data_IF_012232185547
#
_entry.id   IF_012232185547
#
_cell.length_a   1.000
_cell.length_b   1.000
_cell.length_c   1.000
_cell.angle_alpha   90.00
_cell.angle_beta   90.00
_cell.angle_gamma   90.00
#
_symmetry.space_group_name_H-M   'P 1'
#
loop_
_entity.id
_entity.type
_entity.pdbx_description
1 polymer ?
#
# COMPACT_ATOMS: atom_id res chain seq x y z
N UNK A 1 -23.76 -23.64 -10.82
CA UNK A 1 -23.39 -23.27 -11.90
C UNK A 1 -24.52 -22.61 -12.76
N UNK A 2 -23.93 -21.03 -12.75
CA UNK A 2 -24.87 -20.28 -13.50
C UNK A 2 -23.82 -19.71 -14.88
N UNK A 3 -24.27 -20.41 -15.94
CA UNK A 3 -23.39 -19.47 -16.83
C UNK A 3 -23.96 -18.17 -17.05
N UNK A 4 -22.73 -17.28 -17.48
CA UNK A 4 -23.13 -16.24 -17.43
C UNK A 4 -22.26 -15.85 -19.00
N UNK A 5 -23.63 -14.53 -19.61
CA UNK A 5 -23.68 -14.14 -21.26
C UNK A 5 -22.24 -13.58 -21.48
N UNK A 6 -22.17 -13.92 -22.69
CA UNK A 6 -21.49 -13.39 -23.58
C UNK A 6 -21.61 -11.49 -23.46
N UNK A 7 -20.29 -11.25 -23.21
CA UNK A 7 -20.01 -9.98 -23.38
C UNK A 7 -20.15 -8.85 -24.34
N UNK A 8 -21.42 -8.40 -24.10
CA UNK A 8 -22.01 -7.08 -25.34
C UNK A 8 -21.41 -5.85 -24.93
N UNK A 9 -20.58 -5.33 -26.14
CA UNK A 9 -20.22 -4.30 -26.20
C UNK A 9 -20.53 -3.48 -27.02
N UNK A 10 -20.54 -2.33 -27.31
CA UNK A 10 -20.91 -0.73 -28.31
C UNK A 10 -19.42 -0.20 -28.28
N UNK A 11 -19.19 -0.42 -29.15
CA UNK A 11 -17.77 1.05 -29.85
C UNK A 11 -18.66 2.09 -29.83
N UNK A 12 -17.52 3.27 -28.86
CA UNK A 12 -18.28 4.72 -29.00
C UNK A 12 -17.69 5.22 -29.81
N UNK A 13 -16.36 4.93 -29.80
CA UNK A 13 -15.20 6.42 -30.96
C UNK A 13 -13.84 5.35 -31.05
N UNK A 14 -13.67 5.20 -32.16
CA UNK A 14 -12.48 4.57 -32.64
C UNK A 14 -11.66 5.15 -33.48
N UNK A 15 -10.22 5.35 -33.20
CA UNK A 15 -9.62 6.26 -33.91
C UNK A 15 -7.73 5.35 -33.83
N UNK A 16 -6.62 5.70 -34.64
CA UNK A 16 -5.48 4.95 -35.01
C UNK A 16 -4.79 4.89 -33.24
N UNK A 17 -4.40 3.69 -32.68
CA UNK A 17 -4.31 3.86 -31.00
C UNK A 17 -5.04 3.98 -30.19
N UNK A 18 -6.39 4.77 -30.57
CA UNK A 18 -7.41 4.85 -29.33
C UNK A 18 -8.87 4.14 -29.62
N UNK A 19 -9.35 3.21 -28.48
CA UNK A 19 -10.51 3.03 -28.57
C UNK A 19 -11.42 2.95 -27.58
N UNK A 20 -12.76 3.29 -27.77
CA UNK A 20 -13.51 3.87 -26.57
C UNK A 20 -14.36 2.48 -26.56
N UNK A 21 -14.68 1.46 -25.75
CA UNK A 21 -16.03 0.83 -25.79
C UNK A 21 -16.85 1.02 -24.45
N UNK A 22 -18.00 0.86 -24.81
CA UNK A 22 -19.23 1.00 -23.58
C UNK A 22 -19.28 -0.79 -23.32
N UNK A 23 -19.20 -0.97 -21.76
CA UNK A 23 -19.72 -2.13 -22.01
C UNK A 23 -20.86 -2.55 -21.11
N UNK A 24 -22.20 -3.03 -21.67
CA UNK A 24 -23.57 -3.09 -21.05
C UNK A 24 -23.48 -4.17 -19.37
N UNK A 25 -22.61 -5.20 -19.41
CA UNK A 25 -22.43 -5.77 -18.59
C UNK A 25 -22.16 -4.90 -17.28
N UNK A 26 -21.00 -3.98 -17.46
CA UNK A 26 -20.00 -3.05 -15.86
C UNK A 26 -21.40 -2.25 -15.54
N UNK A 27 -22.65 -2.62 -15.30
CA UNK A 27 -23.50 -1.69 -14.48
C UNK A 27 -22.94 -2.10 -13.10
N UNK A 28 -22.46 -0.57 -12.75
CA UNK A 28 -22.19 -0.44 -10.94
C UNK A 28 -21.20 -1.40 -10.47
N UNK A 29 -20.46 -2.07 -10.99
CA UNK A 29 -19.54 -3.03 -10.54
C UNK A 29 -17.76 -2.83 -10.59
N UNK A 30 -17.65 -1.69 -9.90
CA UNK A 30 -16.38 -1.07 -10.00
C UNK A 30 -15.39 -2.36 -9.92
N UNK A 31 -15.35 -3.32 -9.10
CA UNK A 31 -14.50 -4.75 -9.36
C UNK A 31 -14.25 -4.99 -10.56
N UNK A 32 -15.59 -5.15 -11.34
CA UNK A 32 -15.96 -6.04 -12.74
C UNK A 32 -14.75 -5.03 -13.89
N UNK A 33 -15.04 -3.93 -13.66
CA UNK A 33 -14.31 -2.58 -14.39
C UNK A 33 -12.88 -2.59 -14.24
N UNK A 34 -12.43 -3.07 -12.84
CA UNK A 34 -10.89 -3.38 -12.72
C UNK A 34 -10.77 -4.63 -13.44
N UNK A 35 -11.04 -5.70 -13.29
CA UNK A 35 -11.28 -7.30 -13.59
C UNK A 35 -10.76 -7.07 -15.16
N UNK A 36 -11.50 -6.12 -15.77
CA UNK A 36 -11.88 -6.57 -17.42
C UNK A 36 -10.54 -5.10 -17.50
N UNK A 37 -9.68 -4.20 -16.98
CA UNK A 37 -8.77 -3.52 -17.27
C UNK A 37 -7.42 -4.42 -17.04
N UNK A 38 -7.57 -4.93 -15.91
CA UNK A 38 -6.14 -5.84 -15.84
C UNK A 38 -6.09 -6.98 -17.00
N UNK A 39 -6.84 -7.60 -17.15
CA UNK A 39 -6.99 -8.43 -18.10
C UNK A 39 -6.58 -7.99 -19.98
N UNK A 40 -7.28 -6.58 -19.75
CA UNK A 40 -6.88 -5.64 -21.03
C UNK A 40 -5.11 -5.47 -21.40
N UNK A 41 -4.74 -4.73 -19.60
CA UNK A 41 -3.20 -4.77 -19.96
C UNK A 41 -2.20 -5.88 -20.08
N UNK A 42 -2.91 -6.86 -20.01
CA UNK A 42 -2.19 -8.46 -20.31
C UNK A 42 -2.12 -8.63 -21.66
N UNK A 43 -2.75 -8.05 -22.41
CA UNK A 43 -2.11 -8.00 -23.57
C UNK A 43 -1.47 -7.31 -24.52
N UNK A 44 -0.25 -8.12 -24.96
CA UNK A 44 0.91 -7.64 -25.51
C UNK A 44 0.11 -6.65 -27.21
N UNK A 45 0.46 -5.61 -26.57
CA UNK A 45 0.12 -4.14 -27.76
C UNK A 45 -0.63 -3.09 -26.94
N UNK A 46 -1.34 -3.32 -26.12
CA UNK A 46 -2.02 -2.56 -25.27
C UNK A 46 -1.06 -2.04 -24.47
N UNK A 47 -1.01 0.10 -24.60
CA UNK A 47 -0.23 0.86 -23.71
C UNK A 47 -1.51 1.30 -22.55
N UNK A 48 -1.81 1.33 -22.27
CA UNK A 48 -3.19 1.47 -20.73
C UNK A 48 -4.72 1.48 -21.47
N UNK A 49 -5.19 0.85 -20.42
CA UNK A 49 -6.63 1.08 -20.32
C UNK A 49 -7.43 1.70 -19.03
N UNK A 50 -8.08 2.79 -19.19
CA UNK A 50 -8.71 3.27 -18.26
C UNK A 50 -10.13 3.04 -18.23
N UNK A 51 -11.21 2.62 -17.03
CA UNK A 51 -12.35 2.94 -16.89
C UNK A 51 -13.23 3.89 -15.96
N UNK A 52 -14.13 4.27 -17.00
CA UNK A 52 -15.12 5.81 -16.16
C UNK A 52 -16.67 5.06 -15.62
N UNK A 53 -16.48 4.57 -14.34
CA UNK A 53 -18.10 4.13 -13.90
C UNK A 53 -18.78 4.63 -14.19
N UNK A 54 -19.04 6.19 -14.05
CA UNK A 54 -20.18 7.01 -14.42
C UNK A 54 -20.66 7.09 -15.82
N UNK A 55 -19.76 6.81 -17.00
CA UNK A 55 -20.65 6.58 -18.09
C UNK A 55 -20.63 4.86 -18.37
N UNK A 56 -19.89 3.91 -17.65
CA UNK A 56 -19.31 2.68 -17.85
C UNK A 56 -18.36 2.54 -19.54
N UNK A 57 -17.54 2.94 -19.33
CA UNK A 57 -16.81 3.36 -21.05
C UNK A 57 -15.54 2.52 -20.32
N UNK A 58 -14.84 2.46 -20.86
CA UNK A 58 -13.37 1.89 -21.06
C UNK A 58 -12.90 2.47 -22.06
N UNK A 59 -11.68 3.02 -22.03
CA UNK A 59 -10.40 3.99 -22.49
C UNK A 59 -9.84 2.91 -23.14
N UNK A 60 -9.19 2.58 -24.14
CA UNK A 60 -7.81 1.61 -24.35
C UNK A 60 -7.21 2.26 -25.27
N UNK A 61 -5.97 2.65 -24.93
CA UNK A 61 -4.75 2.65 -26.09
C UNK A 61 -4.01 2.08 -26.03
N UNK A 62 -3.31 1.67 -27.25
CA UNK A 62 -2.84 0.59 -28.13
C UNK A 62 -1.86 1.05 -29.32
N UNK A 63 -1.12 0.11 -29.26
CA UNK A 63 -0.11 0.29 -30.82
C UNK A 63 -0.39 -0.50 -31.71
N UNK A 64 -1.07 1.03 -32.58
CA UNK A 64 -1.60 0.00 -33.67
C UNK A 64 -0.72 -0.38 -34.98
N UNK A 65 0.61 -0.29 -34.69
CA UNK A 65 1.48 -1.19 -35.46
C UNK A 65 1.50 -2.48 -35.34
N UNK A 66 0.52 -2.69 -34.21
CA UNK A 66 0.93 -4.37 -33.06
C UNK A 66 -0.12 -4.90 -33.44
N UNK A 67 -1.31 -4.42 -33.20
CA UNK A 67 -2.46 -4.69 -33.34
C UNK A 67 -3.61 -4.14 -33.92
N UNK A 68 -4.14 -4.61 -34.92
CA UNK A 68 -5.51 -4.07 -35.27
C UNK A 68 -6.72 -3.99 -34.40
N UNK A 69 -7.64 -3.44 -34.98
CA UNK A 69 -8.86 -3.08 -34.40
C UNK A 69 -9.65 -3.94 -33.88
N UNK A 70 -10.15 -5.12 -34.92
CA UNK A 70 -10.59 -6.23 -35.19
C UNK A 70 -10.29 -7.24 -34.86
N UNK A 71 -8.79 -7.14 -33.86
CA UNK A 71 -8.18 -7.95 -32.97
C UNK A 71 -8.14 -7.73 -31.85
N UNK A 72 -8.07 -7.02 -31.43
CA UNK A 72 -8.33 -5.91 -29.70
C UNK A 72 -9.72 -6.22 -29.60
N UNK A 73 -10.59 -5.98 -30.76
CA UNK A 73 -11.90 -6.16 -30.56
C UNK A 73 -12.01 -7.82 -29.99
N UNK A 74 -11.62 -8.73 -30.47
CA UNK A 74 -11.77 -10.07 -30.43
C UNK A 74 -10.52 -10.51 -29.34
N UNK A 75 -9.93 -10.00 -28.71
CA UNK A 75 -9.10 -10.41 -27.88
C UNK A 75 -10.06 -9.77 -26.88
N UNK A 76 -10.69 -8.84 -26.67
CA UNK A 76 -11.55 -8.29 -25.63
C UNK A 76 -12.93 -9.45 -25.80
N UNK A 77 -13.52 -9.87 -26.73
CA UNK A 77 -14.57 -10.86 -26.57
C UNK A 77 -14.24 -11.97 -25.66
N UNK A 78 -12.74 -12.91 -25.76
CA UNK A 78 -12.43 -13.89 -25.35
C UNK A 78 -11.74 -13.69 -23.76
N UNK A 79 -11.84 -12.39 -23.44
CA UNK A 79 -11.51 -12.42 -21.82
C UNK A 79 -12.30 -13.08 -20.84
N UNK A 80 -11.65 -14.28 -20.59
CA UNK A 80 -11.81 -14.50 -19.62
C UNK A 80 -11.72 -14.27 -18.19
N UNK A 81 -12.59 -12.98 -17.59
CA UNK A 81 -12.14 -12.07 -16.46
C UNK A 81 -12.21 -13.10 -15.06
N UNK A 82 -12.39 -14.57 -15.12
CA UNK A 82 -12.91 -15.23 -13.93
C UNK A 82 -11.62 -16.43 -13.44
N UNK A 83 -10.81 -16.05 -14.97
CA UNK A 83 -9.13 -17.27 -14.30
C UNK A 83 -8.15 -16.62 -13.72
N UNK A 84 -7.65 -15.07 -14.12
CA UNK A 84 -6.79 -14.61 -13.24
C UNK A 84 -6.96 -14.21 -11.77
N UNK A 85 -8.27 -14.32 -11.19
CA UNK A 85 -8.91 -13.41 -10.01
C UNK A 85 -8.97 -14.15 -8.93
N UNK A 86 -10.02 -15.91 -9.30
CA UNK A 86 -10.18 -16.84 -8.45
C UNK A 86 -9.39 -16.93 -7.37
N UNK A 87 -7.96 -17.36 -7.47
CA UNK A 87 -6.86 -17.42 -6.34
C UNK A 87 -6.53 -16.42 -5.46
N UNK A 88 -6.39 -15.27 -6.14
CA UNK A 88 -5.82 -14.14 -5.28
C UNK A 88 -7.06 -13.08 -4.31
N UNK A 89 -8.20 -13.45 -5.13
CA UNK A 89 -9.69 -12.92 -3.96
C UNK A 89 -10.02 -13.41 -2.77
N UNK A 90 -9.13 -15.19 -2.40
CA UNK A 90 -10.01 -16.24 -1.68
C UNK A 90 -9.23 -15.57 -0.70
N UNK A 91 -8.56 -14.88 -0.40
CA UNK A 91 -7.26 -14.42 0.87
C UNK A 91 -7.07 -12.63 0.95
N UNK A 92 -8.18 -11.97 0.12
CA UNK A 92 -8.06 -10.82 0.74
C UNK A 92 -9.19 -10.86 1.58
N UNK A 93 -9.20 -9.15 2.72
CA UNK A 93 -9.35 -9.51 3.57
C UNK A 93 -11.14 -8.84 3.53
N UNK A 94 -12.14 -9.92 3.63
CA UNK A 94 -13.27 -9.17 2.98
C UNK A 94 -14.04 -8.51 4.26
N UNK A 95 -13.52 -7.64 5.05
CA UNK A 95 -14.10 -7.43 6.06
C UNK A 95 -14.73 -5.81 5.41
N UNK A 96 -16.03 -5.90 5.75
CA UNK A 96 -16.86 -4.59 5.38
C UNK A 96 -16.38 -3.20 6.16
N UNK A 97 -16.98 -1.81 5.78
CA UNK A 97 -16.27 -1.02 6.51
C UNK A 97 -16.61 -0.69 7.78
N UNK A 98 -18.58 -1.01 7.64
CA UNK A 98 -19.44 -1.30 9.06
C UNK A 98 -18.89 -2.15 9.86
N UNK A 99 -18.29 -3.50 9.48
CA UNK A 99 -17.56 -4.44 10.37
C UNK A 99 -16.43 -3.95 11.20
N UNK A 100 -15.76 -3.01 10.30
CA UNK A 100 -14.37 -2.24 10.89
C UNK A 100 -14.74 -1.63 11.96
N UNK A 101 -15.63 -0.31 11.27
CA UNK A 101 -15.85 0.81 12.28
C UNK A 101 -16.59 -0.10 13.88
N UNK A 102 -17.39 -1.25 13.73
CA UNK A 102 -18.36 -1.80 14.86
C UNK A 102 -17.42 -2.44 16.01
N UNK A 103 -15.64 -3.04 15.19
CA UNK A 103 -15.22 -3.40 16.10
C UNK A 103 -14.35 -2.29 16.81
N UNK A 104 -13.76 -1.23 16.26
CA UNK A 104 -13.78 0.16 17.05
C UNK A 104 -14.34 0.94 18.08
N UNK A 105 -15.73 0.51 17.62
CA UNK A 105 -16.81 1.51 19.01
C UNK A 105 -16.89 0.79 19.86
N UNK A 106 -16.57 -1.09 20.04
CA UNK A 106 -16.09 -1.97 21.02
C UNK A 106 -15.11 -1.73 21.73
N UNK A 107 -15.08 -1.18 23.12
CA UNK A 107 -14.67 -0.81 23.99
C UNK A 107 -13.80 -1.87 24.53
N UNK A 108 -13.98 -3.29 24.72
CA UNK A 108 -13.43 -4.45 25.37
C UNK A 108 -12.22 -5.07 23.79
N UNK A 109 -12.51 -4.22 22.50
CA UNK A 109 -11.79 -4.65 21.55
C UNK A 109 -10.04 -3.74 21.97
N UNK A 110 -9.98 -3.11 22.20
CA UNK A 110 -8.80 -1.88 22.47
C UNK A 110 -8.18 -2.25 23.87
N UNK A 111 -9.40 -2.82 24.90
CA UNK A 111 -8.54 -3.48 26.07
C UNK A 111 -7.96 -4.60 25.90
N UNK A 112 -7.70 -5.70 24.79
CA UNK A 112 -7.11 -6.75 24.59
C UNK A 112 -6.06 -6.51 23.51
N UNK A 113 -5.94 -5.24 23.06
CA UNK A 113 -5.00 -5.09 22.15
C UNK A 113 -5.04 -6.14 21.21
N UNK A 114 -6.85 -6.04 20.45
CA UNK A 114 -7.19 -6.61 19.31
C UNK A 114 -5.92 -6.35 18.19
N UNK A 115 -5.51 -4.88 17.95
CA UNK A 115 -5.07 -4.47 16.59
C UNK A 115 -3.47 -5.01 16.90
N UNK A 116 -2.63 -4.82 16.19
CA UNK A 116 -0.97 -5.09 16.04
C UNK A 116 -0.71 -3.97 16.59
N UNK A 117 0.45 -3.99 17.56
CA UNK A 117 1.08 -3.06 18.42
C UNK A 117 2.24 -2.38 17.24
N UNK A 118 2.22 -3.08 16.54
CA UNK A 118 3.57 -2.26 15.07
C UNK A 118 3.24 -1.72 13.96
N UNK A 119 1.23 -1.57 13.91
CA UNK A 119 0.67 -0.84 12.29
C UNK A 119 -0.09 0.37 12.99
N UNK A 120 -0.21 0.06 14.65
CA UNK A 120 -0.87 1.16 15.84
C UNK A 120 -0.34 1.64 16.94
N UNK A 121 0.83 1.97 16.91
CA UNK A 121 1.79 1.60 17.79
C UNK A 121 1.45 3.30 17.96
N UNK A 122 1.65 4.58 17.70
CA UNK A 122 0.73 6.23 17.52
C UNK A 122 -0.89 6.05 17.94
N UNK A 123 -1.49 5.37 17.49
CA UNK A 123 -3.35 5.52 18.24
C UNK A 123 -2.92 4.69 19.75
N UNK A 124 -2.29 3.32 19.85
CA UNK A 124 -1.79 3.46 21.32
C UNK A 124 -1.40 4.20 22.02
N UNK A 125 -0.49 5.08 21.67
CA UNK A 125 0.31 6.30 22.35
C UNK A 125 -0.68 7.66 22.73
N UNK A 126 -1.49 7.51 21.75
CA UNK A 126 -2.29 8.79 21.69
C UNK A 126 -3.70 8.41 22.82
N UNK A 127 -4.32 7.66 22.76
CA UNK A 127 -5.09 6.72 23.32
C UNK A 127 -4.97 6.77 24.70
N UNK A 128 -3.65 6.09 25.45
CA UNK A 128 -3.25 6.72 26.63
C UNK A 128 -3.42 7.91 27.51
N UNK A 129 -3.06 8.61 26.18
CA UNK A 129 -2.94 10.35 27.05
C UNK A 129 -4.32 10.89 26.90
N UNK A 130 -5.24 10.05 25.60
CA UNK A 130 -6.75 10.42 26.21
C UNK A 130 -7.65 10.19 27.05
N UNK A 131 -7.33 8.98 27.31
CA UNK A 131 -7.88 8.20 28.37
C UNK A 131 -7.75 9.06 29.76
N UNK A 132 -6.57 8.93 29.82
CA UNK A 132 -5.99 9.69 30.74
C UNK A 132 -6.54 11.40 31.32
N UNK A 133 -6.80 12.42 30.44
CA UNK A 133 -7.06 13.11 30.38
C UNK A 133 -8.72 13.12 30.49
N UNK A 134 -9.30 12.45 30.07
CA UNK A 134 -10.68 12.46 29.73
C UNK A 134 -11.47 11.61 31.00
N UNK A 135 -10.56 10.88 31.70
CA UNK A 135 -10.73 10.45 33.45
C UNK A 135 -10.30 11.79 34.47
N UNK A 136 -9.42 12.72 34.23
CA UNK A 136 -9.38 13.50 34.82
C UNK A 136 -10.31 14.73 34.72
N UNK A 137 -10.38 14.80 33.53
CA UNK A 137 -11.46 15.92 33.55
C UNK A 137 -12.82 15.59 33.95
N UNK A 138 -13.26 14.30 33.90
CA UNK A 138 -14.67 13.91 34.09
C UNK A 138 -14.67 13.71 35.29
N UNK A 139 -13.71 13.49 36.03
CA UNK A 139 -13.65 13.47 37.57
C UNK A 139 -13.55 14.68 38.16
N UNK A 140 -12.85 15.79 37.73
CA UNK A 140 -13.17 16.87 38.32
C UNK A 140 -14.46 17.94 38.23
N UNK A 141 -15.17 17.51 36.74
CA UNK A 141 -16.57 18.00 36.48
C UNK A 141 -17.53 17.02 38.00
N UNK A 142 -17.40 16.52 37.81
CA UNK A 142 -18.11 15.35 38.67
C UNK A 142 -18.00 15.78 40.12
N UNK A 143 -16.70 15.58 40.53
CA UNK A 143 -16.58 16.17 42.21
C UNK A 143 -17.29 17.58 41.81
N UNK A 144 -17.67 18.89 41.11
CA UNK A 144 -17.99 19.88 41.37
C UNK A 144 -19.32 19.99 41.13
N UNK A 145 -19.87 19.33 40.32
CA UNK A 145 -21.18 19.43 39.52
C UNK A 145 -22.23 18.29 40.52
N UNK A 146 -21.54 16.87 41.19
CA UNK A 146 -22.43 15.91 41.51
C UNK A 146 -23.12 15.72 40.69
N UNK A 147 -23.15 15.83 39.05
CA UNK A 147 -23.63 14.87 38.04
C UNK A 147 -23.65 13.68 37.49
N UNK A 148 -23.70 12.54 37.04
CA UNK A 148 -23.21 11.51 36.88
C UNK A 148 -23.70 11.67 35.42
N UNK A 149 -24.52 12.41 34.68
CA UNK A 149 -24.45 12.42 33.23
C UNK A 149 -23.43 13.58 32.60
N UNK A 150 -23.17 14.46 32.85
CA UNK A 150 -21.54 14.98 32.15
C UNK A 150 -20.55 14.40 32.88
N UNK A 151 -20.38 13.22 33.78
CA UNK A 151 -19.47 12.61 33.66
C UNK A 151 -19.60 11.54 32.28
N UNK A 152 -20.50 10.24 32.35
CA UNK A 152 -20.83 9.93 31.20
C UNK A 152 -20.38 10.63 29.67
N UNK A 153 -20.93 11.31 29.53
CA UNK A 153 -20.79 11.99 28.62
C UNK A 153 -19.09 12.62 27.90
N UNK A 154 -18.86 13.08 28.76
CA UNK A 154 -17.30 13.25 29.03
C UNK A 154 -16.34 11.68 28.93
N UNK A 155 -16.71 10.80 29.22
CA UNK A 155 -16.13 9.47 29.06
C UNK A 155 -16.52 9.18 27.70
N UNK A 156 -17.96 9.11 27.17
CA UNK A 156 -18.01 8.99 25.73
C UNK A 156 -17.02 9.91 24.50
N UNK A 157 -17.12 10.85 24.88
CA UNK A 157 -16.17 11.79 23.88
C UNK A 157 -14.51 11.22 24.45
N UNK A 158 -14.25 11.11 25.09
CA UNK A 158 -12.73 11.11 25.51
C UNK A 158 -12.37 9.32 24.80
N UNK A 159 -13.57 8.44 24.61
CA UNK A 159 -13.16 7.17 24.30
C UNK A 159 -12.19 7.37 22.54
N UNK A 160 -11.58 6.51 23.08
CA UNK A 160 -10.12 6.90 21.84
C UNK A 160 -10.42 5.91 20.37
N UNK A 161 -11.66 4.92 20.29
CA UNK A 161 -12.03 4.29 19.30
C UNK A 161 -11.60 4.64 18.13
N UNK A 162 -11.75 5.93 17.96
CA UNK A 162 -11.76 7.00 16.94
C UNK A 162 -10.43 7.07 16.08
N UNK A 163 -9.30 7.06 16.57
CA UNK A 163 -8.21 7.12 16.30
C UNK A 163 -8.27 5.07 15.73
N UNK A 164 -8.59 4.45 16.00
CA UNK A 164 -8.33 3.17 15.12
C UNK A 164 -9.47 2.80 14.28
N UNK A 165 -10.23 3.73 14.38
CA UNK A 165 -11.32 3.99 12.97
C UNK A 165 -10.74 5.30 11.87
N UNK A 166 -10.07 5.68 12.67
CA UNK A 166 -9.93 6.33 11.29
C UNK A 166 -8.22 5.55 10.51
N UNK A 167 -7.32 4.80 11.40
CA UNK A 167 -6.40 4.43 10.78
C UNK A 167 -6.99 2.98 10.01
N UNK A 168 -7.49 2.42 10.64
CA UNK A 168 -8.68 1.06 9.54
C UNK A 168 -8.91 1.36 8.38
N UNK A 169 -9.86 2.77 8.46
CA UNK A 169 -10.62 2.92 7.63
C UNK A 169 -9.75 3.10 6.29
N UNK A 170 -8.28 4.00 6.57
CA UNK A 170 -7.90 4.84 5.72
C UNK A 170 -6.65 3.62 5.21
N UNK A 171 -6.44 2.61 6.35
CA UNK A 171 -5.39 1.46 5.34
C UNK A 171 -6.01 0.91 4.72
N UNK A 172 -7.67 0.37 4.68
CA UNK A 172 -8.72 -0.33 4.45
C UNK A 172 -8.74 0.24 2.62
N UNK A 173 -9.13 1.70 2.66
CA UNK A 173 -9.60 2.13 1.12
C UNK A 173 -7.69 2.44 1.03
N UNK A 174 -6.92 2.70 0.64
CA UNK A 174 -5.42 2.62 0.03
C UNK A 174 -4.68 1.10 -0.12
N UNK A 175 -5.38 0.25 0.60
CA UNK A 175 -4.98 -1.41 0.68
C UNK A 175 -6.22 -1.92 -1.01
N UNK A 176 -7.38 -1.10 -0.96
CA UNK A 176 -8.07 -1.63 -1.83
C UNK A 176 -7.65 -0.77 -3.32
N UNK A 177 -6.91 0.54 -2.74
CA UNK A 177 -6.42 1.07 -4.39
C UNK A 177 -5.22 0.54 -5.32
N UNK A 178 -4.29 -0.17 -4.08
CA UNK A 178 -2.86 -0.94 -4.20
C UNK A 178 -3.69 -2.42 -5.04
N UNK A 179 -4.76 -2.64 -4.43
CA UNK A 179 -5.35 -3.78 -5.04
C UNK A 179 -5.47 -3.64 -6.91
N UNK A 180 -6.29 -2.37 -6.83
CA UNK A 180 -6.39 -1.70 -8.21
C UNK A 180 -4.83 -1.59 -9.23
N UNK A 181 -3.93 -1.60 -8.59
CA UNK A 181 -2.64 -2.00 -9.22
C UNK A 181 -2.05 -2.90 -9.23
N UNK A 182 -2.88 -3.82 -8.95
CA UNK A 182 -2.03 -5.70 -8.92
C UNK A 182 -0.86 -5.31 -7.78
N UNK A 183 -1.07 -4.87 -6.61
CA UNK A 183 -0.40 -5.17 -4.97
C UNK A 183 -1.10 -5.57 -4.38
N UNK A 184 -0.65 -6.32 -3.91
CA UNK A 184 -1.64 -7.28 -2.79
C UNK A 184 -0.89 -7.30 -1.47
N UNK A 185 -1.81 -6.69 -0.10
CA UNK A 185 -1.77 -6.85 1.09
C UNK A 185 -1.98 -8.36 1.73
N UNK A 186 -0.73 -8.70 3.17
CA UNK A 186 -1.89 -9.65 3.66
C UNK A 186 -2.51 -9.07 4.39
N UNK A 187 -2.25 -7.36 5.18
CA UNK A 187 -3.31 -6.68 6.50
C UNK A 187 -3.17 -5.93 5.80
N UNK A 188 -4.19 -4.68 6.14
CA UNK A 188 -4.20 -3.31 5.08
C UNK A 188 -3.27 -2.68 6.19
N UNK A 189 -2.90 -2.90 7.08
CA UNK A 189 -2.55 -2.00 7.84
C UNK A 189 -0.72 -2.00 7.64
N UNK A 190 -0.39 -3.31 6.76
CA UNK A 190 1.00 -2.96 5.93
C UNK A 190 1.29 -1.35 5.22
N UNK A 191 0.43 -1.28 4.65
CA UNK A 191 0.08 0.14 3.80
C UNK A 191 0.91 1.26 5.07
N UNK A 192 0.23 1.40 6.41
CA UNK A 192 0.75 2.20 7.39
C UNK A 192 2.43 2.10 8.21
N UNK A 193 2.73 0.74 7.85
CA UNK A 193 4.20 0.49 8.52
C UNK A 193 5.12 1.01 6.92
N UNK A 194 4.74 0.87 5.97
CA UNK A 194 5.30 1.43 4.92
C UNK A 194 5.91 2.87 4.84
N UNK A 195 4.82 3.29 5.00
CA UNK A 195 4.73 5.28 5.58
C UNK A 195 5.62 5.27 6.49
N UNK A 196 5.88 4.41 7.44
CA UNK A 196 6.99 4.85 8.58
C UNK A 196 8.56 4.49 8.20
N UNK A 197 8.44 3.69 6.98
CA UNK A 197 10.19 3.39 6.46
C UNK A 197 10.63 4.47 6.41
N UNK A 198 12.11 4.57 6.99
CA UNK A 198 12.74 5.57 6.55
C UNK A 198 14.50 4.80 6.26
N UNK A 199 14.35 3.03 6.39
CA UNK A 199 15.24 2.77 5.63
C UNK A 199 14.98 1.39 4.98
N UNK A 200 15.32 1.48 3.56
CA UNK A 200 14.84 0.66 2.27
C UNK A 200 16.28 -0.70 2.50
N UNK A 201 15.93 -2.06 2.89
CA UNK A 201 16.81 -2.93 2.20
C UNK A 201 16.12 -3.61 1.04
N UNK A 202 17.15 -3.38 0.10
CA UNK A 202 16.82 -3.92 -1.28
C UNK A 202 17.62 -4.80 -2.16
N UNK A 203 17.27 -6.03 -2.77
CA UNK A 203 17.73 -7.03 -3.25
C UNK A 203 18.68 -6.75 -4.73
N UNK A 204 20.42 -6.97 -4.84
CA UNK A 204 20.39 -6.51 -6.21
C UNK A 204 19.65 -6.96 -7.41
N UNK A 205 19.49 -8.07 -7.75
CA UNK A 205 18.70 -9.16 -8.88
C UNK A 205 17.62 -8.36 -9.12
N UNK A 206 16.65 -7.31 -8.27
CA UNK A 206 16.02 -5.90 -8.67
C UNK A 206 16.42 -5.16 -9.66
N UNK A 207 17.90 -4.96 -9.44
CA UNK A 207 18.12 -3.56 -9.75
C UNK A 207 18.93 -4.10 -11.06
N UNK A 208 19.03 -5.38 -11.33
CA UNK A 208 19.85 -5.75 -12.11
C UNK A 208 18.67 -6.17 -13.70
N UNK A 209 20.04 -5.70 -14.88
CA UNK A 209 18.70 -6.63 -16.16
C UNK A 209 18.78 -8.05 -16.00
N UNK A 210 17.83 -8.37 -16.25
CA UNK A 210 17.40 -9.84 -16.22
C UNK A 210 18.93 -10.95 -17.02
N UNK A 211 19.55 -10.08 -17.98
CA UNK A 211 20.75 -10.89 -18.99
C UNK A 211 21.94 -10.91 -18.16
N UNK A 212 22.01 -10.25 -17.34
CA UNK A 212 23.05 -10.27 -16.23
C UNK A 212 23.21 -11.16 -15.02
N UNK A 213 21.96 -11.28 -14.58
CA UNK A 213 21.61 -12.21 -13.08
C UNK A 213 22.28 -13.54 -12.99
N UNK A 214 22.85 -14.02 -13.95
CA UNK A 214 23.15 -14.91 -14.29
C UNK A 214 25.03 -15.41 -14.67
N UNK A 215 24.86 -13.73 -15.53
CA UNK A 215 26.27 -14.06 -16.28
C UNK A 215 27.33 -14.48 -15.42
N UNK A 216 27.87 -15.22 -16.07
CA UNK A 216 29.48 -16.03 -15.41
C UNK A 216 31.04 -14.69 -15.34
N UNK A 217 30.91 -14.41 -16.76
CA UNK A 217 31.44 -13.10 -17.28
C UNK A 217 32.07 -12.07 -16.24
N UNK A 218 30.60 -11.70 -15.72
CA UNK A 218 31.08 -10.45 -14.95
C UNK A 218 31.24 -11.08 -13.18
N UNK A 219 31.12 -11.97 -13.03
CA UNK A 219 31.42 -12.52 -11.82
C UNK A 219 33.19 -12.90 -11.60
N UNK A 220 33.86 -12.44 -12.79
CA UNK A 220 35.60 -12.63 -13.03
C UNK A 220 36.12 -11.12 -12.92
N UNK A 221 35.21 -10.12 -13.08
CA UNK A 221 35.76 -8.96 -13.56
C UNK A 221 35.94 -7.75 -12.18
N UNK A 222 36.83 -7.26 -11.74
CA UNK A 222 36.75 -6.40 -10.86
C UNK A 222 35.88 -4.75 -10.79
N UNK A 223 35.40 -4.19 -10.05
CA UNK A 223 34.54 -3.02 -10.42
C UNK A 223 34.85 -2.35 -10.66
N UNK A 224 36.36 -1.80 -11.07
CA UNK A 224 36.92 -0.51 -11.77
C UNK A 224 37.15 -1.38 -12.97
N UNK A 225 37.14 -2.08 -13.68
CA UNK A 225 37.01 -2.85 -14.68
C UNK A 225 35.35 -3.08 -15.16
N UNK A 226 34.69 -3.56 -14.56
CA UNK A 226 32.81 -3.32 -14.96
C UNK A 226 32.75 -1.61 -15.36
N UNK A 227 33.05 -0.58 -14.12
CA UNK A 227 32.89 0.53 -14.88
C UNK A 227 33.63 1.14 -15.88
N UNK A 228 34.76 0.42 -15.75
CA UNK A 228 36.00 0.87 -17.53
C UNK A 228 34.89 0.67 -18.83
N UNK A 229 34.48 -0.55 -18.79
CA UNK A 229 33.57 -0.81 -19.76
C UNK A 229 32.72 -0.53 -20.60
N UNK A 230 31.68 0.01 -18.88
CA UNK A 230 30.43 0.78 -19.11
C UNK A 230 30.86 1.64 -19.54
N UNK A 231 31.70 2.84 -18.94
CA UNK A 231 31.77 3.88 -19.52
C UNK A 231 32.37 3.89 -21.18
N UNK A 232 32.78 3.38 -21.74
CA UNK A 232 33.52 2.89 -22.76
C UNK A 232 32.98 2.56 -23.97
N UNK A 233 31.46 1.93 -23.29
CA UNK A 233 30.01 1.21 -23.94
C UNK A 233 30.97 0.21 -25.02
N UNK A 234 32.12 -0.73 -24.37
CA UNK A 234 32.44 -1.90 -24.24
C UNK A 234 31.60 -3.20 -23.68
N UNK A 235 30.58 -2.70 -22.66
CA UNK A 235 29.83 -3.65 -22.04
C UNK A 235 28.41 -2.72 -21.58
N UNK A 236 27.46 -3.51 -22.29
CA UNK A 236 26.02 -3.02 -21.61
C UNK A 236 25.63 -2.63 -19.78
N UNK A 237 25.43 -0.94 -19.59
CA UNK A 237 25.16 -1.02 -18.54
C UNK A 237 24.48 -2.00 -17.51
N UNK A 238 24.75 -3.13 -16.57
CA UNK A 238 24.11 -3.88 -15.93
C UNK A 238 22.72 -3.18 -15.60
N UNK A 239 22.61 -2.06 -14.97
CA UNK A 239 21.29 -1.23 -14.48
C UNK A 239 20.62 -1.05 -15.13
N UNK A 240 19.13 -1.23 -15.35
CA UNK A 240 18.22 -0.68 -16.50
C UNK A 240 18.26 0.77 -15.60
N UNK A 241 18.46 1.67 -16.60
CA UNK A 241 18.27 3.61 -16.56
C UNK A 241 16.79 4.08 -15.94
N UNK A 242 15.97 3.03 -15.77
CA UNK A 242 14.54 3.33 -15.30
C UNK A 242 14.33 3.45 -13.95
N UNK A 243 15.75 2.64 -13.29
CA UNK A 243 15.91 2.15 -11.56
C UNK A 243 16.53 3.44 -11.99
N UNK A 244 17.49 4.14 -12.16
CA UNK A 244 18.13 5.43 -11.09
C UNK A 244 16.57 6.55 -11.09
N UNK A 245 15.67 6.62 -11.81
CA UNK A 245 14.52 7.38 -11.89
C UNK A 245 13.46 7.00 -10.22
N UNK A 246 13.80 5.55 -10.72
CA UNK A 246 12.74 4.92 -9.28
C UNK A 246 13.50 5.23 -7.94
N UNK A 247 14.89 5.11 -7.85
CA UNK A 247 15.77 5.16 -6.89
C UNK A 247 15.94 7.02 -6.33
N UNK A 248 15.86 7.95 -6.74
CA UNK A 248 15.51 9.17 -7.09
C UNK A 248 14.50 9.21 -6.40
N UNK A 249 13.34 9.29 -6.99
CA UNK A 249 12.09 9.24 -6.59
C UNK A 249 11.52 8.45 -4.83
N UNK A 250 12.35 7.65 -4.96
CA UNK A 250 12.41 6.77 -3.32
C UNK A 250 12.97 7.54 -3.04
N UNK A 251 13.97 8.05 -2.59
CA UNK A 251 14.64 9.34 -2.10
C UNK A 251 13.73 10.53 -1.45
N UNK A 252 13.15 11.24 -2.98
CA UNK A 252 12.09 12.29 -3.06
C UNK A 252 10.74 11.92 -1.76
N UNK A 253 10.41 10.70 -1.67
CA UNK A 253 9.70 10.73 -0.57
C UNK A 253 10.00 10.36 0.43
N UNK A 254 11.10 10.56 0.76
CA UNK A 254 11.90 10.91 2.25
C UNK A 254 12.37 9.49 2.90
N UNK A 255 12.63 8.57 1.86
CA UNK A 255 13.68 7.48 2.50
C UNK A 255 15.36 8.04 2.46
N UNK A 256 15.85 7.53 3.64
CA UNK A 256 16.99 8.32 3.79
C UNK A 256 17.87 7.44 4.08
N UNK A 257 18.02 6.51 4.11
CA UNK A 257 19.21 4.89 3.97
C UNK A 257 18.33 4.12 3.21
N UNK A 258 19.21 3.97 1.75
CA UNK A 258 18.92 2.84 1.09
C UNK A 258 20.02 1.30 0.99
N UNK A 259 19.83 0.26 1.72
CA UNK A 259 20.70 -0.34 1.83
C UNK A 259 20.81 -1.97 0.78
N UNK A 260 21.72 -1.68 -0.27
CA UNK A 260 21.61 -3.24 -1.44
C UNK A 260 22.23 -4.26 -0.24
N UNK A 261 21.62 -5.38 -0.88
CA UNK A 261 22.28 -6.82 -0.42
C UNK A 261 22.20 -7.33 -1.14
N UNK A 262 22.77 -8.39 -1.62
CA UNK A 262 23.62 -9.55 -2.48
C UNK A 262 24.12 -11.07 -2.00
N UNK A 263 23.68 -12.08 -2.38
CA UNK A 263 24.63 -13.40 -2.32
C UNK A 263 25.62 -13.49 -3.22
N UNK A 264 25.49 -12.99 -4.17
CA UNK A 264 26.18 -13.62 -5.68
C UNK A 264 27.48 -12.96 -6.14
N UNK A 265 27.95 -11.87 -6.03
CA UNK A 265 28.34 -10.94 -6.50
C UNK A 265 29.06 -9.78 -6.19
N UNK A 266 30.00 -9.78 -5.19
CA UNK A 266 30.38 -8.32 -4.34
C UNK A 266 30.46 -7.02 -5.33
N UNK A 267 31.57 -7.78 -6.25
CA UNK A 267 32.01 -6.36 -7.07
C UNK A 267 31.06 -6.10 -7.98
N UNK A 268 29.94 -6.47 -8.60
CA UNK A 268 28.70 -5.67 -9.04
C UNK A 268 28.24 -5.40 -8.09
N UNK A 269 27.98 -5.80 -6.81
CA UNK A 269 26.84 -4.88 -5.69
C UNK A 269 27.82 -3.77 -5.39
N UNK A 270 28.62 -3.52 -5.26
CA UNK A 270 29.70 -2.29 -5.36
C UNK A 270 29.37 -1.41 -6.79
N UNK A 271 29.32 -1.98 -7.91
CA UNK A 271 29.01 -1.08 -9.09
C UNK A 271 27.95 -0.75 -8.98
N UNK A 272 26.79 -1.36 -8.72
CA UNK A 272 25.36 -0.93 -8.57
C UNK A 272 25.21 0.57 -7.45
N UNK A 273 25.92 -0.27 -6.09
CA UNK A 273 25.69 0.93 -5.20
C UNK A 273 26.38 2.19 -5.57
N UNK A 274 27.75 2.16 -6.56
CA UNK A 274 28.07 3.84 -6.67
C UNK A 274 27.58 4.42 -7.75
N UNK A 275 26.97 3.27 -8.97
CA UNK A 275 25.75 4.41 -9.67
C UNK A 275 24.74 4.80 -9.46
N UNK A 276 23.85 4.24 -8.19
CA UNK A 276 22.57 4.14 -8.21
C UNK A 276 22.90 5.17 -6.87
N UNK A 277 24.23 5.55 -6.12
CA UNK A 277 24.11 6.56 -5.20
C UNK A 277 23.24 5.84 -3.68
N UNK A 278 23.74 4.49 -3.39
CA UNK A 278 22.89 3.62 -2.36
C UNK A 278 24.11 3.88 -1.18
N UNK A 279 23.61 3.73 -0.03
CA UNK A 279 24.58 4.59 1.43
C UNK A 279 25.52 3.23 1.49
N UNK A 280 24.84 1.85 2.16
CA UNK A 280 25.56 0.74 2.72
C UNK A 280 25.00 -0.37 1.46
N UNK A 281 26.15 -1.54 1.75
CA UNK A 281 26.13 -2.64 1.19
C UNK A 281 26.21 -3.79 2.18
N UNK A 282 25.70 -4.79 1.72
CA UNK A 282 25.60 -6.20 2.28
C UNK A 282 25.69 -7.57 1.67
N UNK A 283 27.09 -8.26 1.57
CA UNK A 283 27.24 -9.38 0.93
C UNK A 283 26.55 -10.26 2.13
N UNK A 284 25.65 -11.10 1.87
CA UNK A 284 24.78 -12.13 3.10
C UNK A 284 25.97 -13.17 3.25
N UNK A 285 26.59 -14.12 2.85
CA UNK A 285 27.58 -14.47 3.02
C UNK A 285 28.50 -14.13 4.28
N UNK A 286 28.65 -12.80 4.21
CA UNK A 286 29.75 -12.13 5.21
C UNK A 286 28.99 -11.68 6.15
N UNK A 287 27.76 -11.40 5.99
CA UNK A 287 27.26 -10.27 7.33
C UNK A 287 25.86 -10.96 7.91
N UNK A 288 25.35 -12.01 7.57
CA UNK A 288 23.84 -12.44 8.69
C UNK A 288 24.31 -12.20 10.17
N UNK A 289 25.31 -12.05 10.55
CA UNK A 289 25.16 -11.78 12.31
C UNK A 289 24.88 -10.12 12.31
N UNK A 290 25.58 -9.95 11.85
CA UNK A 290 25.28 -8.23 11.62
C UNK A 290 24.11 -7.52 11.48
N UNK A 291 23.38 -8.44 10.23
CA UNK A 291 22.08 -8.22 10.01
C UNK A 291 20.96 -8.58 10.70
N UNK A 292 21.30 -9.52 11.50
CA UNK A 292 20.38 -9.98 12.51
C UNK A 292 20.23 -8.80 13.90
N UNK A 293 21.54 -8.47 14.14
CA UNK A 293 21.58 -7.71 15.00
C UNK A 293 21.39 -5.92 14.79
N UNK A 294 21.02 -5.88 13.58
CA UNK A 294 20.13 -4.72 13.14
C UNK A 294 19.01 -4.45 13.76
N UNK A 295 18.86 -3.84 15.09
CA UNK A 295 17.83 -3.87 15.70
C UNK A 295 17.68 -2.07 15.67
N UNK A 296 17.60 -1.35 14.35
CA UNK A 296 17.85 0.10 14.28
C UNK A 296 16.59 0.27 15.11
N UNK A 297 16.36 1.94 15.46
CA UNK A 297 15.35 2.32 16.22
C UNK A 297 14.35 2.86 15.12
N UNK A 298 15.08 2.55 13.72
CA UNK A 298 14.34 2.92 12.44
C UNK A 298 13.48 1.52 11.82
N UNK A 299 12.04 1.99 11.39
CA UNK A 299 11.34 0.88 10.63
C UNK A 299 11.92 0.39 9.40
N UNK A 300 12.35 -0.70 9.51
CA UNK A 300 12.69 -1.38 8.14
C UNK A 300 12.22 -2.60 7.37
N UNK A 301 12.20 -1.78 5.89
CA UNK A 301 11.35 -2.64 5.09
C UNK A 301 12.49 -3.23 3.94
N UNK A 302 12.15 -4.60 3.46
CA UNK A 302 12.83 -5.46 2.51
C UNK A 302 12.19 -5.02 1.49
N UNK A 303 12.71 -5.59 0.06
CA UNK A 303 12.46 -5.45 -1.55
C UNK A 303 13.06 -6.23 -1.62
N UNK A 304 12.51 -7.32 -2.21
CA UNK A 304 12.98 -8.85 -2.43
C UNK A 304 12.32 -9.58 -3.46
N UNK A 305 12.78 -10.49 -4.14
CA UNK A 305 12.61 -11.15 -5.11
C UNK A 305 11.90 -12.49 -4.34
N UNK A 306 11.19 -12.57 -4.34
CA UNK A 306 9.86 -13.83 -4.17
C UNK A 306 10.81 -15.11 -3.68
N UNK A 307 11.62 -15.86 -4.57
CA UNK A 307 12.60 -16.79 -4.60
C UNK A 307 13.79 -16.74 -3.30
N UNK A 308 13.70 -15.45 -2.86
CA UNK A 308 14.55 -15.18 -2.05
C UNK A 308 14.49 -15.01 -0.80
N UNK A 309 13.17 -14.86 -0.35
CA UNK A 309 12.26 -14.59 1.11
C UNK A 309 12.64 -15.60 1.76
N UNK A 310 13.11 -16.64 2.01
CA UNK A 310 13.12 -17.70 3.24
C UNK A 310 14.93 -17.28 3.66
N UNK A 311 15.89 -16.75 2.83
CA UNK A 311 16.96 -16.27 3.45
C UNK A 311 16.70 -14.66 4.20
N UNK A 312 16.08 -13.91 4.10
CA UNK A 312 15.27 -12.55 4.80
C UNK A 312 14.53 -12.98 5.09
N UNK A 313 13.61 -14.16 6.17
CA UNK A 313 12.56 -14.53 6.74
C UNK A 313 13.39 -14.69 8.57
N UNK A 314 14.59 -15.15 8.61
CA UNK A 314 15.18 -14.34 9.72
C UNK A 314 16.03 -13.54 10.49
N UNK A 315 16.24 -12.34 9.49
CA UNK A 315 16.06 -10.77 9.72
C UNK A 315 15.16 -9.98 10.51
N UNK A 316 15.52 -9.16 11.22
CA UNK A 316 14.90 -8.22 11.95
C UNK A 316 14.24 -7.27 11.01
N UNK A 317 13.74 -7.59 9.93
CA UNK A 317 12.49 -6.66 9.07
C UNK A 317 11.28 -6.46 9.60
N UNK A 318 10.70 -5.09 9.54
CA UNK A 318 9.59 -4.53 10.00
C UNK A 318 8.48 -4.89 9.18
N UNK A 319 8.79 -4.67 7.30
CA UNK A 319 8.08 -5.17 6.49
C UNK A 319 8.50 -5.56 5.32
N UNK A 320 8.40 -7.01 5.26
CA UNK A 320 8.73 -7.33 3.77
C UNK A 320 7.73 -7.25 2.39
N UNK A 321 8.44 -6.96 1.36
CA UNK A 321 7.67 -6.46 0.14
C UNK A 321 8.21 -7.08 -0.91
N UNK A 322 7.46 -7.99 -1.71
CA UNK A 322 8.09 -9.11 -2.58
C UNK A 322 7.32 -8.84 -4.32
N UNK A 323 8.31 -9.03 -4.76
CA UNK A 323 8.44 -8.50 -6.52
C UNK A 323 8.29 -10.18 -6.84
N UNK A 324 7.26 -10.33 -7.61
CA UNK A 324 6.87 -11.45 -7.93
C UNK A 324 7.44 -11.36 -9.53
N UNK A 325 8.70 -12.22 -9.92
CA UNK A 325 9.12 -12.42 -11.27
C UNK A 325 8.94 -13.54 -12.17
N UNK A 326 8.15 -14.74 -11.02
CA UNK A 326 7.80 -15.86 -11.73
C UNK A 326 6.02 -15.86 -11.47
N UNK A 327 5.21 -16.40 -12.43
CA UNK A 327 4.10 -16.41 -12.52
C UNK A 327 3.58 -17.55 -12.04
N UNK A 328 4.31 -18.82 -11.17
CA UNK A 328 4.68 -19.97 -10.56
C UNK A 328 4.25 -20.02 -8.87
N UNK A 329 3.24 -20.79 -8.55
CA UNK A 329 3.47 -20.83 -7.56
C UNK A 329 2.30 -19.40 -6.47
N UNK A 330 2.63 -19.74 -4.96
CA UNK A 330 1.78 -18.89 -4.22
C UNK A 330 2.14 -17.41 -4.00
N UNK A 331 1.43 -16.40 -4.57
CA UNK A 331 1.88 -15.04 -5.00
C UNK A 331 1.80 -14.41 -3.59
N UNK A 332 1.29 -14.59 -2.43
CA UNK A 332 1.07 -13.81 -0.94
C UNK A 332 1.92 -14.34 -0.02
N UNK A 333 3.44 -14.46 -0.56
CA UNK A 333 4.14 -14.90 0.39
C UNK A 333 5.02 -13.54 1.64
N UNK A 334 5.46 -12.84 0.66
CA UNK A 334 5.92 -11.35 1.38
C UNK A 334 4.58 -10.67 2.32
N UNK A 335 4.90 -9.13 3.64
CA UNK A 335 3.48 -8.74 3.79
C UNK A 335 2.85 -7.70 2.51
N UNK A 336 3.17 -7.01 1.64
CA UNK A 336 3.03 -6.58 0.17
C UNK A 336 3.71 -7.83 -1.12
N UNK A 337 2.65 -7.64 -1.76
CA UNK A 337 3.26 -8.15 -3.07
C UNK A 337 3.15 -7.68 -4.33
N UNK A 338 4.23 -7.75 -5.23
CA UNK A 338 3.69 -6.77 -6.59
C UNK A 338 3.34 -8.60 -7.63
N UNK A 339 2.21 -8.51 -8.56
CA UNK A 339 1.86 -9.07 -9.60
C UNK A 339 3.32 -8.77 -10.31
N UNK A 340 3.60 -7.51 -10.97
CA UNK A 340 4.62 -7.23 -11.44
C UNK A 340 5.62 -7.63 -11.42
N UNK A 341 6.46 -7.96 -12.71
CA UNK A 341 7.88 -8.46 -12.62
C UNK A 341 8.92 -7.16 -12.33
N UNK A 342 8.61 -6.21 -12.09
CA UNK A 342 9.44 -4.57 -12.30
C UNK A 342 9.14 -3.72 -10.59
N UNK A 343 10.02 -3.30 -10.44
CA UNK A 343 10.16 -1.99 -8.71
C UNK A 343 9.24 -0.97 -9.59
N UNK A 344 8.86 -0.83 -10.54
CA UNK A 344 8.14 0.91 -11.23
C UNK A 344 7.26 1.10 -10.59
N UNK A 345 6.36 0.31 -10.01
CA UNK A 345 4.70 0.76 -9.37
C UNK A 345 5.19 1.02 -7.35
N UNK A 346 6.58 0.42 -7.15
CA UNK A 346 6.87 0.75 -5.42
C UNK A 346 6.89 2.00 -5.17
N UNK A 347 7.68 3.02 -5.83
CA UNK A 347 7.59 4.89 -5.63
C UNK A 347 5.72 5.26 -5.82
N UNK A 348 5.32 4.68 -6.84
CA UNK A 348 3.81 4.64 -6.22
C UNK A 348 3.25 4.59 -4.94
N UNK A 349 3.22 3.30 -5.02
CA UNK A 349 2.90 2.75 -3.38
C UNK A 349 3.68 3.50 -2.13
N UNK A 350 4.92 3.73 -1.90
CA UNK A 350 5.62 4.67 -0.89
C UNK A 350 4.75 6.13 -1.01
N UNK A 351 4.60 6.28 -1.78
CA UNK A 351 3.62 7.73 -2.34
C UNK A 351 2.55 7.79 -1.28
N UNK A 352 1.63 7.29 -1.56
CA UNK A 352 0.05 6.47 -1.29
C UNK A 352 0.51 6.24 -0.07
N UNK A 353 1.74 5.81 0.75
CA UNK A 353 1.40 5.43 1.81
C UNK A 353 1.87 6.25 2.90
N UNK A 354 2.85 7.05 2.52
CA UNK A 354 3.33 8.50 3.19
C UNK A 354 2.36 9.22 2.98
N UNK A 355 1.15 9.76 1.89
CA UNK A 355 0.05 10.32 1.85
C UNK A 355 -1.22 10.07 3.02
N UNK A 356 -1.30 8.62 3.06
CA UNK A 356 -2.36 7.70 3.50
C UNK A 356 -1.76 7.98 5.13
N UNK A 357 -0.61 7.97 5.53
CA UNK A 357 0.15 8.56 7.09
C UNK A 357 -1.05 9.86 7.27
N UNK A 358 -0.21 11.05 6.43
CA UNK A 358 -0.60 12.65 6.63
C UNK A 358 -1.85 12.68 6.89
N UNK A 359 -2.87 11.87 6.08
CA UNK A 359 -4.77 11.94 6.15
C UNK A 359 -4.53 11.35 7.21
N UNK A 360 -4.26 10.17 7.65
CA UNK A 360 -4.39 9.42 9.04
C UNK A 360 -4.25 10.97 10.18
N UNK A 361 -3.32 11.15 10.36
CA UNK A 361 -2.74 12.24 11.34
C UNK A 361 -3.25 13.66 11.55
N UNK A 362 -3.81 14.05 10.21
CA UNK A 362 -4.45 15.61 10.23
C UNK A 362 -6.12 14.48 10.56
N UNK A 363 -6.57 13.82 10.00
CA UNK A 363 -8.02 13.36 10.47
C UNK A 363 -8.04 12.79 12.09
N UNK A 364 -7.02 12.41 12.48
CA UNK A 364 -7.29 12.23 14.05
C UNK A 364 -7.20 13.88 14.47
N UNK A 365 -6.11 14.08 14.33
CA UNK A 365 -6.06 15.85 15.07
C UNK A 365 -7.40 16.08 15.17
N UNK A 366 -8.30 16.52 14.10
CA UNK A 366 -9.36 16.62 13.66
C UNK A 366 -10.52 16.54 14.98
N UNK A 367 -10.34 15.15 14.97
CA UNK A 367 -11.38 14.22 15.49
C UNK A 367 -11.14 14.35 16.69
N UNK A 368 -10.14 14.67 16.98
CA UNK A 368 -9.90 14.94 18.81
C UNK A 368 -10.15 16.34 19.23
N UNK A 369 -9.90 17.30 18.52
CA UNK A 369 -10.52 18.97 18.27
C UNK A 369 -11.80 18.63 18.31
N UNK A 370 -12.51 18.22 17.45
CA UNK A 370 -14.07 18.11 17.79
C UNK A 370 -14.49 17.20 18.90
N UNK A 371 -13.70 16.42 19.69
CA UNK A 371 -14.43 15.56 20.64
C UNK A 371 -14.19 16.19 21.91
N UNK A 372 -12.72 17.25 21.99
CA UNK A 372 -12.60 18.11 23.09
C UNK A 372 -13.67 19.53 23.10
N UNK A 373 -13.83 19.99 21.85
CA UNK A 373 -14.70 20.69 22.16
C UNK A 373 -16.19 20.53 22.42
N UNK A 374 -16.77 18.95 22.09
CA UNK A 374 -17.69 18.32 22.78
C UNK A 374 -17.74 18.31 24.09
N UNK A 375 -16.50 18.04 24.49
CA UNK A 375 -16.00 17.66 26.44
C UNK A 375 -16.63 19.14 26.87
N UNK A 376 -15.71 20.35 26.16
CA UNK A 376 -16.14 21.95 26.52
C UNK A 376 -17.16 21.86 26.78
N UNK A 377 -17.86 21.80 25.97
CA UNK A 377 -19.42 21.70 25.88
C UNK A 377 -20.11 21.24 26.75
N UNK A 378 -19.44 20.20 26.97
CA UNK A 378 -20.20 19.31 28.19
C UNK A 378 -20.37 20.22 29.78
N UNK A 379 -19.12 20.48 29.93
CA UNK A 379 -18.16 21.58 31.29
C UNK A 379 -19.53 22.94 31.08
N UNK A 380 -19.90 23.49 30.47
CA UNK A 380 -20.80 24.43 30.23
C UNK A 380 -22.28 24.58 30.41
N UNK A 381 -22.24 23.45 29.17
CA UNK A 381 -23.94 22.58 29.36
C UNK A 381 -24.13 21.40 29.96
N UNK A 382 -25.49 20.99 30.10
CA UNK A 382 -25.37 19.66 30.83
C UNK A 382 -25.91 18.65 29.96
N UNK A 383 -24.64 18.20 28.59
CA UNK A 383 -24.84 17.59 27.64
C UNK A 383 -25.49 16.78 27.94
N UNK A 384 -26.60 15.74 27.80
CA UNK A 384 -26.76 14.51 27.75
C UNK A 384 -25.80 13.18 27.08
N UNK A 385 -25.55 12.28 27.82
CA UNK A 385 -24.96 11.42 27.07
C UNK A 385 -25.39 10.88 25.93
N UNK A 386 -26.60 10.73 25.42
CA UNK A 386 -27.26 10.58 24.08
C UNK A 386 -26.76 11.57 22.79
N UNK A 387 -26.38 13.18 23.34
CA UNK A 387 -26.14 13.95 22.41
C UNK A 387 -24.19 13.77 22.52
N UNK A 388 -23.80 13.23 23.90
CA UNK A 388 -22.34 13.23 23.20
C UNK A 388 -22.35 12.00 22.24
N UNK A 389 -23.22 10.77 22.47
CA UNK A 389 -22.97 9.73 21.64
C UNK A 389 -22.71 10.22 20.18
N UNK A 390 -24.33 11.17 19.90
CA UNK A 390 -24.24 11.69 18.19
C UNK A 390 -23.02 12.40 17.81
N UNK A 391 -22.88 13.38 18.87
CA UNK A 391 -21.94 14.10 18.35
C UNK A 391 -20.42 13.45 18.20
N UNK A 392 -19.60 12.39 18.66
CA UNK A 392 -19.30 11.50 18.39
C UNK A 392 -19.05 10.16 17.08
N UNK A 393 -20.00 9.71 16.87
CA UNK A 393 -20.59 9.10 15.62
C UNK A 393 -20.89 9.94 14.57
N UNK A 394 -21.11 11.08 14.17
CA UNK A 394 -21.12 12.42 13.63
C UNK A 394 -19.59 12.55 13.19
N UNK A 395 -18.86 13.06 14.61
CA UNK A 395 -17.65 12.66 14.02
C UNK A 395 -16.60 11.90 13.32
N UNK A 396 -17.31 10.36 13.95
CA UNK A 396 -16.46 8.88 12.87
C UNK A 396 -17.34 9.23 11.86
N UNK A 397 -18.36 9.60 11.37
CA UNK A 397 -18.85 9.60 9.99
C UNK A 397 -18.51 10.84 8.84
N UNK A 398 -17.88 11.77 9.43
CA UNK A 398 -17.55 13.17 8.92
C UNK A 398 -15.94 12.24 8.77
N UNK A 399 -15.04 11.88 9.77
CA UNK A 399 -13.76 11.37 9.09
C UNK A 399 -13.72 10.23 8.07
N UNK A 400 -14.81 9.23 7.82
CA UNK A 400 -14.84 7.69 7.08
C UNK A 400 -15.11 8.44 5.78
N UNK A 401 -16.24 9.73 5.61
CA UNK A 401 -16.20 10.41 4.12
C UNK A 401 -14.61 11.03 3.80
N UNK A 402 -14.61 12.00 4.37
CA UNK A 402 -13.01 13.11 4.71
C UNK A 402 -11.98 11.84 3.98
N UNK A 403 -11.92 10.69 4.69
CA UNK A 403 -10.72 9.70 4.19
C UNK A 403 -10.39 9.33 2.83
N UNK A 404 -11.90 8.64 2.45
CA UNK A 404 -12.46 7.92 1.30
C UNK A 404 -12.13 8.89 0.20
N UNK A 405 -12.41 10.40 0.35
CA UNK A 405 -12.38 11.23 -0.55
C UNK A 405 -10.48 11.51 -0.90
N UNK A 406 -9.99 12.10 0.06
CA UNK A 406 -8.44 12.00 0.08
C UNK A 406 -7.86 11.34 -0.46
N UNK A 407 -8.42 9.51 0.03
CA UNK A 407 -7.21 8.35 -0.67
C UNK A 407 -7.73 8.27 -2.42
N UNK A 408 -9.27 8.72 -2.69
CA UNK A 408 -9.25 8.82 -3.91
C UNK A 408 -8.77 9.53 -5.21
N UNK A 409 -8.35 10.85 -4.16
CA UNK A 409 -7.63 11.56 -5.22
C UNK A 409 -6.55 11.48 -5.38
N UNK A 410 -5.37 10.40 -5.38
CA UNK A 410 -4.38 10.41 -5.72
C UNK A 410 -4.18 9.57 -6.72
#
# INVERSE_FOLDING_TARGET
MVYFAEINFKIISSIPGRVRVNIDSLLKKEKTGHLIINSLKSINGIISASFNKRTRNILIFYRWEEIDESQLLNKIKDLDYKKTHNNISKSINKDSIGKIILQTLNPFSLIKKKYPNKGYKDDYSLSKKIIKLGLLLGGIVFAITSNLRNLISILILSYPGILFAISSIAYFYSAKKAHFNDIYLKKDYFIGLLGKTDTLFIEDNLLIKEKYISNTLLNNLNTTTIRRFAALKKLDNPIDPELEKIIYKIREYGITNLILFSDNNKELLDYISYSLGIDKTYFLKDNILILKDLKTEENVTAIIVKDSIEKIRNLNMDLVVCINLTDKGNILIGDINFIDKKMNKFPWLLNLSKYNEEVITRSQALAIGLNTLGIFLCMITNINPFFALGIYGLNILTQTIRIKYSVETI
#
